data_IF_931153803057
#
_entry.id   IF_931153803057
#
_cell.length_a   1.000
_cell.length_b   1.000
_cell.length_c   1.000
_cell.angle_alpha   90.00
_cell.angle_beta   90.00
_cell.angle_gamma   90.00
#
_symmetry.space_group_name_H-M   'P 1'
#
loop_
_entity.id
_entity.type
_entity.pdbx_description
1 polymer ?
#
# COMPACT_ATOMS: atom_id res chain seq x y z
N UNK A 1 -4.33 3.93 -14.01
CA UNK A 1 -3.02 5.00 -13.84
C UNK A 1 -2.56 4.66 -12.64
N UNK A 2 -0.53 4.54 -12.54
CA UNK A 2 -0.17 4.42 -11.89
C UNK A 2 1.18 5.07 -11.82
N UNK A 3 1.41 5.24 -10.68
CA UNK A 3 2.92 6.20 -10.11
C UNK A 3 4.05 6.24 -10.59
N UNK A 4 4.69 6.78 -11.34
CA UNK A 4 6.54 6.91 -11.49
C UNK A 4 7.27 6.00 -10.54
N UNK A 5 8.17 5.19 -10.60
CA UNK A 5 9.36 4.84 -10.35
C UNK A 5 10.12 5.44 -9.57
N UNK A 6 10.18 5.73 -8.44
CA UNK A 6 11.40 6.73 -7.58
C UNK A 6 12.34 6.30 -6.61
N UNK A 7 13.77 6.67 -6.25
CA UNK A 7 14.28 6.32 -5.88
C UNK A 7 14.12 6.25 -4.62
N UNK A 8 13.46 5.26 -3.57
CA UNK A 8 12.82 5.76 -2.06
C UNK A 8 14.37 6.16 -0.95
N UNK A 9 15.41 5.38 -1.24
CA UNK A 9 16.20 5.47 -0.42
C UNK A 9 16.56 6.83 0.64
N UNK A 10 16.53 7.78 -0.18
CA UNK A 10 17.24 9.01 -0.23
C UNK A 10 16.37 9.57 1.03
N UNK A 11 14.76 9.00 0.95
CA UNK A 11 13.89 9.83 2.25
C UNK A 11 13.94 8.56 3.08
N UNK A 12 14.44 7.55 3.21
CA UNK A 12 14.33 6.13 4.09
C UNK A 12 15.65 6.70 5.67
N UNK A 13 14.99 6.32 6.39
CA UNK A 13 16.35 6.24 7.81
C UNK A 13 16.74 5.00 7.49
N UNK A 14 18.11 5.06 8.06
CA UNK A 14 19.19 3.99 7.65
C UNK A 14 19.81 3.42 9.08
N UNK A 15 19.59 2.38 9.62
CA UNK A 15 20.74 2.03 10.82
C UNK A 15 21.84 0.75 10.64
N UNK A 16 22.84 0.93 11.44
CA UNK A 16 24.00 -0.42 10.81
C UNK A 16 24.13 -0.70 12.50
N UNK A 17 24.02 -2.37 12.56
CA UNK A 17 24.04 -2.53 13.97
C UNK A 17 25.97 -2.29 14.09
N UNK A 18 26.67 -2.29 13.36
CA UNK A 18 28.16 -1.65 13.40
C UNK A 18 28.55 -0.78 12.05
N UNK A 19 29.38 0.35 12.74
CA UNK A 19 30.11 1.20 11.99
C UNK A 19 31.51 1.46 12.63
N UNK A 20 32.41 1.47 11.16
CA UNK A 20 33.32 1.80 11.54
C UNK A 20 33.84 3.13 12.59
N UNK A 21 35.24 3.35 13.17
CA UNK A 21 35.35 4.28 14.39
C UNK A 21 34.44 4.95 15.15
N UNK A 22 33.25 3.88 15.77
CA UNK A 22 32.12 4.14 16.98
C UNK A 22 33.10 3.82 17.78
N UNK A 23 33.94 2.76 18.09
CA UNK A 23 34.56 2.68 19.53
C UNK A 23 35.96 3.18 19.42
N UNK A 24 36.41 4.07 18.63
CA UNK A 24 37.73 4.57 18.24
C UNK A 24 38.37 4.34 16.96
N UNK A 25 39.42 5.18 16.54
CA UNK A 25 39.99 4.89 15.35
C UNK A 25 40.13 3.52 14.93
N UNK A 26 39.82 3.17 13.84
CA UNK A 26 40.16 1.89 13.19
C UNK A 26 41.01 1.92 11.57
N UNK A 27 41.61 0.98 12.02
CA UNK A 27 42.66 0.82 10.47
C UNK A 27 42.45 0.03 9.22
N UNK A 28 42.15 0.22 8.36
CA UNK A 28 41.89 -0.71 6.93
C UNK A 28 42.30 0.01 6.17
N UNK A 29 42.59 -1.70 4.98
CA UNK A 29 43.44 -1.23 4.25
C UNK A 29 42.36 -1.74 2.93
N UNK A 30 42.86 -1.09 1.16
CA UNK A 30 42.49 -1.96 0.47
C UNK A 30 43.37 -2.95 0.14
N UNK A 31 41.79 -4.22 -0.30
CA UNK A 31 42.68 -4.90 -0.95
C UNK A 31 42.99 -5.43 -2.48
N UNK A 32 44.23 -5.43 -2.67
CA UNK A 32 44.85 -4.89 -4.30
C UNK A 32 45.25 -7.07 -4.35
N UNK A 33 45.55 -7.14 -5.53
CA UNK A 33 45.68 -8.26 -6.02
C UNK A 33 47.14 -8.50 -6.03
N UNK A 34 47.97 -7.51 -6.58
CA UNK A 34 49.46 -7.69 -6.14
C UNK A 34 50.24 -6.42 -6.01
N UNK A 35 50.85 -6.39 -5.12
CA UNK A 35 51.90 -5.37 -4.15
C UNK A 35 52.97 -4.84 -5.52
N UNK A 36 52.68 -4.25 -6.03
CA UNK A 36 53.89 -3.46 -6.61
C UNK A 36 55.00 -3.30 -5.99
N UNK A 37 55.97 -3.79 -5.82
CA UNK A 37 57.18 -3.53 -5.60
C UNK A 37 58.40 -2.77 -5.59
N UNK A 38 57.71 -1.91 -6.70
CA UNK A 38 58.35 -0.80 -7.14
C UNK A 38 58.33 0.46 -6.27
N UNK A 39 57.52 0.69 -6.31
CA UNK A 39 57.05 1.64 -5.26
C UNK A 39 56.54 1.21 -3.36
N UNK A 40 56.99 1.62 -2.85
CA UNK A 40 56.83 1.78 -0.93
C UNK A 40 56.04 1.90 -0.57
N UNK A 41 54.54 1.80 -1.24
CA UNK A 41 53.55 2.64 -0.91
C UNK A 41 52.81 1.09 -1.12
N UNK A 42 53.43 -0.24 -0.38
CA UNK A 42 52.29 -1.45 -0.63
C UNK A 42 50.91 -1.50 -0.41
N UNK A 43 50.77 -0.73 0.45
CA UNK A 43 49.47 -0.90 1.10
C UNK A 43 48.39 0.17 1.51
N UNK A 44 47.48 0.94 0.62
CA UNK A 44 46.91 1.74 0.67
C UNK A 44 45.70 1.97 1.68
N UNK A 45 46.20 2.24 2.67
CA UNK A 45 45.16 2.44 4.32
C UNK A 45 44.69 3.63 4.63
N UNK A 46 43.76 3.91 5.47
CA UNK A 46 43.47 4.71 5.94
C UNK A 46 42.99 4.59 7.01
N UNK A 47 42.49 5.56 7.86
CA UNK A 47 41.72 5.54 9.46
C UNK A 47 40.51 5.85 9.28
N UNK A 48 39.39 4.70 10.06
CA UNK A 48 38.53 5.28 10.12
C UNK A 48 37.80 5.49 11.51
N UNK A 49 37.68 7.04 11.93
CA UNK A 49 37.13 7.14 13.10
C UNK A 49 35.74 8.67 13.15
N UNK A 50 34.71 8.03 13.50
CA UNK A 50 33.82 8.72 13.62
C UNK A 50 33.71 10.11 14.15
N UNK A 51 34.75 10.22 15.32
CA UNK A 51 34.75 11.49 16.14
C UNK A 51 35.70 12.19 15.47
N UNK A 52 36.59 11.95 14.13
CA UNK A 52 37.29 12.61 13.80
C UNK A 52 37.09 14.11 12.99
N UNK A 53 38.05 15.47 12.95
CA UNK A 53 37.88 16.36 12.86
C UNK A 53 37.78 15.94 11.47
N UNK A 54 38.33 15.36 10.75
CA UNK A 54 38.51 15.44 9.12
C UNK A 54 37.17 14.36 8.86
N UNK A 55 36.18 15.12 7.90
CA UNK A 55 35.23 14.56 7.31
C UNK A 55 35.82 13.14 6.07
N UNK A 56 36.78 13.25 5.77
CA UNK A 56 37.05 12.21 4.93
C UNK A 56 37.61 10.97 5.78
N UNK A 57 37.27 10.80 6.76
CA UNK A 57 38.01 9.49 8.00
C UNK A 57 36.52 9.01 8.39
N UNK A 58 35.77 9.76 7.72
CA UNK A 58 33.99 9.44 8.68
C UNK A 58 32.94 8.98 7.51
N UNK A 59 32.77 7.51 7.92
CA UNK A 59 32.46 6.86 7.21
C UNK A 59 30.73 6.06 7.69
N UNK A 60 29.82 7.58 8.25
CA UNK A 60 27.96 6.96 9.03
C UNK A 60 27.63 6.41 7.71
N UNK A 61 26.45 5.71 8.58
CA UNK A 61 25.65 5.29 7.77
C UNK A 61 24.56 5.29 6.38
N UNK A 62 24.27 6.70 6.89
CA UNK A 62 23.81 7.60 6.35
C UNK A 62 24.25 8.00 4.56
N UNK A 63 25.59 7.84 4.90
CA UNK A 63 26.61 8.20 3.11
C UNK A 63 26.24 6.63 2.42
N UNK A 64 25.49 5.65 2.74
CA UNK A 64 25.17 5.07 1.96
C UNK A 64 24.26 5.34 0.87
N UNK A 65 23.12 6.43 1.23
CA UNK A 65 21.40 6.56 1.05
C UNK A 65 21.52 8.36 0.48
N UNK A 66 22.36 8.61 0.87
CA UNK A 66 22.95 10.43 0.22
C UNK A 66 22.76 11.00 -1.37
N UNK A 67 23.03 9.79 -2.09
CA UNK A 67 23.04 9.71 -3.51
C UNK A 67 23.99 10.42 -4.05
N UNK A 68 24.96 10.61 -3.01
CA UNK A 68 25.74 11.59 -3.54
C UNK A 68 26.71 11.06 -4.54
N UNK A 69 27.21 9.38 -3.93
CA UNK A 69 28.38 8.02 -4.13
C UNK A 69 29.66 8.68 -4.62
N UNK A 70 30.12 9.80 -3.53
CA UNK A 70 31.36 10.36 -3.35
C UNK A 70 32.03 9.60 -1.91
N UNK A 71 30.75 9.56 -1.23
CA UNK A 71 31.26 9.24 0.19
C UNK A 71 30.60 7.64 0.22
N UNK A 72 31.00 6.74 1.87
CA UNK A 72 30.43 5.87 1.37
C UNK A 72 30.35 5.25 3.35
N UNK A 73 29.38 4.45 3.75
CA UNK A 73 29.62 3.63 5.03
C UNK A 73 30.39 2.45 4.37
N UNK A 74 31.14 2.68 5.89
CA UNK A 74 31.84 1.42 6.44
C UNK A 74 31.54 0.20 7.73
N UNK A 75 31.81 -0.83 7.36
CA UNK A 75 31.62 -1.45 8.56
C UNK A 75 32.99 -1.54 9.48
N UNK A 76 33.12 -1.62 10.64
CA UNK A 76 34.31 -2.31 11.43
C UNK A 76 34.90 -3.34 10.24
N UNK A 77 36.64 -3.45 10.88
CA UNK A 77 37.30 -4.38 10.41
C UNK A 77 37.54 -5.64 10.92
N UNK A 78 37.96 -6.64 10.20
CA UNK A 78 38.12 -8.08 10.91
C UNK A 78 39.08 -7.87 12.41
N UNK A 79 40.00 -6.55 11.77
CA UNK A 79 41.47 -6.79 12.83
C UNK A 79 40.48 -6.35 13.91
N UNK A 80 39.24 -5.72 14.16
CA UNK A 80 37.99 -5.29 15.36
C UNK A 80 37.30 -6.27 16.01
N UNK A 81 37.20 -7.78 15.40
CA UNK A 81 36.72 -8.92 15.67
C UNK A 81 36.14 -10.04 14.43
N UNK A 82 36.32 -11.02 14.81
CA UNK A 82 35.42 -11.53 14.11
C UNK A 82 34.04 -12.22 14.11
N UNK A 83 33.04 -10.81 14.73
CA UNK A 83 31.59 -10.92 14.54
C UNK A 83 31.54 -9.87 13.92
N UNK A 84 32.08 -9.12 13.05
CA UNK A 84 31.90 -8.25 12.20
C UNK A 84 31.85 -8.98 10.78
N UNK A 85 31.70 -10.38 10.34
CA UNK A 85 32.00 -11.55 9.30
C UNK A 85 29.85 -10.60 9.31
N UNK A 86 28.75 -10.48 10.41
CA UNK A 86 28.60 -10.46 10.56
C UNK A 86 27.65 -8.95 10.18
N UNK A 87 27.03 -8.48 10.17
CA UNK A 87 26.29 -6.87 9.57
C UNK A 87 24.87 -6.92 9.25
N UNK A 88 24.32 -6.02 9.98
CA UNK A 88 22.98 -5.84 9.45
C UNK A 88 22.59 -4.26 9.35
N UNK A 89 22.45 -4.29 8.11
CA UNK A 89 22.00 -2.66 7.94
C UNK A 89 20.51 -2.80 7.81
N UNK A 90 19.65 -1.68 8.18
CA UNK A 90 18.09 -1.98 7.96
C UNK A 90 17.78 -0.65 7.67
N UNK A 91 16.76 -0.35 6.89
CA UNK A 91 16.09 0.81 6.05
C UNK A 91 14.61 0.66 6.17
N UNK A 92 13.87 2.35 7.00
CA UNK A 92 12.59 2.02 6.93
C UNK A 92 12.54 3.25 6.41
N UNK A 93 11.08 2.57 5.58
CA UNK A 93 10.70 3.75 4.18
C UNK A 93 9.62 4.52 4.97
N UNK A 94 9.35 4.87 6.26
CA UNK A 94 8.55 5.12 6.52
C UNK A 94 6.81 4.72 6.54
N UNK A 95 6.77 4.18 5.61
CA UNK A 95 5.23 3.49 4.70
C UNK A 95 5.49 2.51 3.93
N UNK A 96 4.58 1.91 3.33
CA UNK A 96 4.77 0.64 2.95
C UNK A 96 4.09 1.08 1.51
N UNK A 97 5.47 0.85 0.28
CA UNK A 97 5.93 1.10 -0.97
C UNK A 97 5.86 -0.37 -1.65
N UNK A 98 5.45 -0.18 -2.89
CA UNK A 98 5.74 -1.24 -4.01
C UNK A 98 6.95 -1.37 -4.82
N UNK A 99 8.02 -2.26 -4.26
CA UNK A 99 9.68 -1.84 -4.60
C UNK A 99 9.54 -2.87 -5.60
N UNK A 100 10.06 -2.45 -6.61
CA UNK A 100 10.67 -2.94 -8.19
C UNK A 100 12.02 -3.49 -8.18
N UNK A 101 12.57 -2.87 -7.39
CA UNK A 101 14.03 -3.05 -7.29
C UNK A 101 15.07 -2.78 -6.05
N UNK A 102 16.04 -3.52 -6.20
CA UNK A 102 17.19 -2.93 -4.98
C UNK A 102 18.54 -2.87 -5.65
N UNK A 103 19.06 -2.11 -6.26
CA UNK A 103 20.99 -1.87 -6.25
C UNK A 103 21.26 -1.54 -5.04
N UNK A 104 22.78 -1.54 -5.10
CA UNK A 104 23.32 -1.55 -4.28
C UNK A 104 24.95 -1.48 -5.19
N UNK A 105 25.14 -0.53 -4.55
CA UNK A 105 27.01 -0.69 -4.75
C UNK A 105 28.47 -0.68 -4.03
N UNK A 106 28.94 -1.35 -3.92
CA UNK A 106 29.87 -1.33 -2.86
C UNK A 106 30.66 -0.26 -3.40
N UNK A 107 31.87 0.11 -2.33
CA UNK A 107 32.68 1.21 -2.46
C UNK A 107 34.31 0.96 -2.86
N UNK A 108 34.97 1.05 -1.40
CA UNK A 108 36.47 0.21 -1.51
C UNK A 108 36.50 -0.93 -1.16
N UNK A 109 35.38 -1.84 -1.00
CA UNK A 109 35.49 -2.94 -0.50
C UNK A 109 34.99 -4.21 -1.80
N UNK A 110 34.89 -5.26 -1.68
CA UNK A 110 34.00 -6.22 -2.64
C UNK A 110 32.98 -6.11 -2.23
N UNK A 111 32.20 -6.99 -3.11
CA UNK A 111 30.42 -7.32 -3.10
C UNK A 111 30.71 -8.09 -1.76
N UNK A 112 29.54 -8.39 -0.84
CA UNK A 112 29.07 -9.42 -0.10
C UNK A 112 29.64 -10.74 -0.15
N UNK A 113 29.77 -11.66 0.50
CA UNK A 113 30.43 -13.38 0.21
C UNK A 113 29.01 -13.94 0.24
N UNK A 114 28.51 -14.30 1.35
CA UNK A 114 27.09 -14.71 1.68
C UNK A 114 26.46 -13.41 2.88
N UNK A 115 24.84 -13.42 2.06
CA UNK A 115 24.09 -12.24 2.63
C UNK A 115 22.76 -12.79 2.28
N UNK A 116 21.85 -12.24 3.01
CA UNK A 116 20.27 -12.17 2.77
C UNK A 116 19.63 -10.77 2.23
N UNK A 117 18.67 -10.50 1.43
CA UNK A 117 18.07 -9.20 1.40
C UNK A 117 17.00 -9.69 1.81
N UNK A 118 16.18 -9.12 2.60
CA UNK A 118 15.22 -9.20 3.48
C UNK A 118 14.23 -8.09 3.43
N UNK A 119 12.82 -8.14 3.83
CA UNK A 119 11.82 -7.36 3.49
C UNK A 119 10.58 -7.47 5.16
N UNK A 120 10.37 -6.37 5.26
CA UNK A 120 8.77 -6.41 5.99
C UNK A 120 8.47 -5.26 6.10
N UNK A 121 6.76 -5.55 6.83
CA UNK A 121 5.78 -4.01 7.16
C UNK A 121 5.36 -4.02 8.21
N UNK A 122 6.04 -4.60 9.08
CA UNK A 122 5.57 -4.48 10.42
C UNK A 122 6.86 -4.16 11.05
N UNK A 123 8.68 -4.34 10.81
CA UNK A 123 9.51 -4.66 11.37
C UNK A 123 9.65 -5.35 12.08
N UNK A 124 8.85 -6.59 12.36
CA UNK A 124 9.04 -7.60 13.45
C UNK A 124 8.92 -8.91 12.65
N UNK A 125 8.17 -9.53 11.65
CA UNK A 125 8.17 -10.39 10.70
C UNK A 125 8.86 -9.89 9.57
N UNK A 126 9.90 -11.02 8.82
CA UNK A 126 10.97 -10.88 7.88
C UNK A 126 11.01 -11.84 7.20
N UNK A 127 10.61 -11.33 5.83
CA UNK A 127 10.79 -12.34 4.76
C UNK A 127 12.04 -12.34 3.93
N UNK A 128 12.54 -13.49 3.44
CA UNK A 128 13.40 -13.16 2.52
C UNK A 128 13.19 -12.86 1.01
N UNK A 129 13.52 -11.61 0.28
CA UNK A 129 13.43 -11.57 -1.15
C UNK A 129 14.91 -12.13 -1.81
N UNK A 130 15.75 -11.86 -1.59
CA UNK A 130 16.86 -13.25 -2.14
C UNK A 130 18.13 -13.30 -1.52
N UNK A 131 18.51 -14.74 -1.98
CA UNK A 131 19.34 -15.29 -0.92
C UNK A 131 20.83 -14.91 -1.59
N UNK A 132 22.08 -14.84 -1.18
CA UNK A 132 23.06 -14.58 -2.06
C UNK A 132 24.44 -15.32 -1.25
N UNK A 133 25.18 -16.30 -2.01
CA UNK A 133 25.88 -17.01 -1.68
C UNK A 133 27.49 -16.95 -2.63
N UNK A 134 28.55 -17.26 -1.70
CA UNK A 134 29.15 -17.54 -2.42
C UNK A 134 30.01 -18.78 -3.64
N UNK A 135 29.22 -19.67 -3.35
CA UNK A 135 28.74 -20.93 -4.13
C UNK A 135 27.78 -21.68 -4.24
N UNK A 136 27.60 -22.53 -5.37
CA UNK A 136 26.17 -23.18 -5.56
C UNK A 136 25.81 -23.94 -4.15
N UNK A 137 27.21 -24.50 -3.45
CA UNK A 137 26.79 -25.50 -2.37
C UNK A 137 27.13 -25.25 -1.36
N UNK A 138 27.14 -23.57 -0.77
CA UNK A 138 26.81 -22.53 -0.11
C UNK A 138 24.81 -22.37 0.14
N UNK A 139 24.67 -21.94 -1.54
CA UNK A 139 23.38 -22.04 -1.40
C UNK A 139 22.69 -23.07 -0.82
N UNK A 140 22.93 -23.84 -1.39
CA UNK A 140 21.92 -25.30 -0.63
C UNK A 140 22.44 -25.87 0.61
N UNK A 141 23.43 -25.57 1.19
CA UNK A 141 23.75 -25.74 2.55
C UNK A 141 22.71 -25.20 3.55
N UNK A 142 22.86 -23.46 3.02
CA UNK A 142 22.93 -22.47 4.22
C UNK A 142 21.30 -21.84 3.93
N UNK A 143 20.89 -22.46 2.61
CA UNK A 143 19.84 -21.63 2.32
C UNK A 143 18.48 -22.38 1.66
N UNK A 144 18.80 -24.03 1.87
CA UNK A 144 18.32 -24.88 1.02
C UNK A 144 17.79 -24.85 0.01
N UNK A 145 18.41 -23.92 -0.78
CA UNK A 145 17.87 -23.29 -2.18
C UNK A 145 19.23 -23.79 -3.66
N UNK A 146 18.85 -24.56 -4.61
CA UNK A 146 19.76 -24.39 -5.58
C UNK A 146 19.50 -23.09 -6.28
N UNK A 147 20.73 -22.81 -6.48
CA UNK A 147 21.44 -21.85 -7.23
C UNK A 147 21.19 -21.16 -8.34
N UNK A 148 20.40 -20.25 -8.66
CA UNK A 148 19.99 -19.42 -9.93
C UNK A 148 20.79 -19.94 -11.44
N UNK A 149 20.75 -20.56 -12.22
CA UNK A 149 21.12 -20.65 -13.64
C UNK A 149 21.71 -19.26 -14.03
N UNK A 150 22.63 -19.48 -14.80
CA UNK A 150 23.54 -17.93 -15.39
C UNK A 150 22.77 -17.44 -16.30
N UNK A 151 21.90 -16.10 -16.55
CA UNK A 151 20.56 -15.13 -17.53
C UNK A 151 19.60 -14.70 -16.70
N UNK A 152 18.80 -14.67 -17.44
CA UNK A 152 17.95 -13.59 -17.13
C UNK A 152 17.12 -14.78 -16.12
N UNK A 153 16.57 -13.92 -14.99
CA UNK A 153 15.79 -14.63 -13.79
C UNK A 153 14.68 -15.19 -14.32
N UNK A 154 13.87 -16.66 -14.41
CA UNK A 154 12.40 -16.98 -14.69
C UNK A 154 12.16 -18.09 -13.24
N UNK A 155 11.34 -17.03 -13.33
CA UNK A 155 10.51 -17.57 -11.34
C UNK A 155 8.96 -18.56 -11.94
N UNK A 156 9.32 -19.56 -11.35
CA UNK A 156 8.13 -20.48 -11.09
C UNK A 156 6.69 -19.80 -10.64
N UNK A 157 6.72 -18.51 -9.84
CA UNK A 157 5.52 -18.08 -8.70
C UNK A 157 6.10 -16.61 -8.79
N UNK A 158 5.08 -15.79 -8.25
CA UNK A 158 5.40 -14.67 -8.34
C UNK A 158 6.26 -14.47 -6.62
N UNK A 159 5.98 -15.22 -5.64
CA UNK A 159 6.63 -15.20 -4.59
C UNK A 159 7.73 -16.21 -4.36
N UNK A 160 8.19 -16.32 -5.44
CA UNK A 160 9.33 -17.55 -5.30
C UNK A 160 10.90 -16.70 -5.36
N UNK A 161 11.02 -16.96 -3.99
CA UNK A 161 12.94 -16.89 -3.62
C UNK A 161 14.00 -17.43 -4.13
N UNK A 162 14.54 -16.95 -4.67
CA UNK A 162 15.90 -17.84 -5.51
C UNK A 162 17.19 -17.56 -4.55
N UNK A 163 18.14 -18.54 -4.72
CA UNK A 163 19.90 -17.94 -4.32
C UNK A 163 20.57 -17.82 -5.62
N UNK A 164 21.27 -16.63 -5.32
CA UNK A 164 22.22 -16.17 -6.50
C UNK A 164 23.59 -16.47 -6.31
N UNK A 165 24.64 -17.05 -7.16
CA UNK A 165 26.12 -16.95 -6.85
C UNK A 165 26.94 -15.59 -7.57
N UNK A 166 26.21 -15.13 -9.16
CA UNK A 166 26.47 -14.16 -9.66
C UNK A 166 27.20 -12.82 -8.88
N UNK A 167 26.55 -11.90 -8.18
CA UNK A 167 26.73 -11.08 -7.50
C UNK A 167 27.59 -11.21 -5.73
N UNK A 168 27.99 -12.25 -5.90
CA UNK A 168 29.08 -12.91 -4.74
C UNK A 168 30.38 -13.14 -5.57
N UNK A 169 30.65 -12.69 -6.54
CA UNK A 169 32.19 -12.77 -6.88
C UNK A 169 32.74 -11.82 -6.42
N UNK A 170 34.30 -12.14 -6.52
CA UNK A 170 34.69 -11.44 -5.56
C UNK A 170 35.55 -9.82 -6.42
N UNK A 171 35.40 -10.13 -7.84
CA UNK A 171 35.73 -9.28 -8.89
C UNK A 171 34.57 -8.78 -8.93
N UNK A 172 34.45 -7.09 -9.73
CA UNK A 172 35.74 -6.16 -9.02
C UNK A 172 35.65 -6.15 -7.33
N UNK A 173 37.12 -5.75 -7.24
CA UNK A 173 37.46 -5.78 -5.31
C UNK A 173 36.87 -4.18 -5.46
N UNK A 174 36.40 -3.53 -6.30
CA UNK A 174 35.60 -1.79 -5.91
C UNK A 174 34.82 -1.43 -6.52
N UNK A 175 33.44 -1.14 -6.24
CA UNK A 175 32.51 -0.06 -7.33
C UNK A 175 31.91 -1.31 -7.69
N UNK A 176 31.60 -2.20 -7.06
CA UNK A 176 30.82 -3.58 -7.42
C UNK A 176 29.16 -3.31 -6.94
N UNK A 177 28.83 -3.59 -8.44
CA UNK A 177 26.87 -3.72 -8.11
C UNK A 177 26.37 -4.86 -8.30
N UNK A 178 25.33 -4.47 -7.13
CA UNK A 178 24.43 -5.87 -7.32
C UNK A 178 23.28 -4.87 -7.59
N UNK A 179 22.45 -5.79 -8.16
CA UNK A 179 21.11 -5.79 -8.98
C UNK A 179 20.14 -6.78 -8.66
N UNK A 180 19.12 -6.30 -8.17
CA UNK A 180 17.99 -6.95 -7.73
C UNK A 180 16.85 -7.00 -8.29
N UNK A 181 16.05 -7.02 -9.37
CA UNK A 181 14.62 -6.75 -9.73
C UNK A 181 13.45 -7.78 -9.15
N UNK A 182 12.68 -7.40 -8.59
CA UNK A 182 11.60 -7.84 -7.52
C UNK A 182 10.08 -8.63 -8.86
N UNK A 183 10.64 -7.38 -9.73
CA UNK A 183 9.58 -7.56 -10.87
C UNK A 183 10.11 -8.63 -12.49
N UNK A 184 10.68 -8.15 -12.31
CA UNK A 184 11.31 -9.28 -13.94
C UNK A 184 11.37 -10.30 -13.97
N UNK A 185 10.74 -11.04 -14.81
CA UNK A 185 10.81 -12.35 -14.79
C UNK A 185 9.77 -13.32 -14.33
N UNK A 186 9.27 -12.66 -13.72
CA UNK A 186 8.10 -13.71 -12.46
C UNK A 186 6.65 -13.34 -13.47
N UNK A 187 5.97 -13.84 -14.04
CA UNK A 187 4.94 -14.65 -14.30
C UNK A 187 3.55 -13.32 -14.44
N UNK A 188 3.50 -12.76 -13.65
CA UNK A 188 1.95 -11.40 -13.03
C UNK A 188 3.22 -10.02 -13.22
N UNK A 189 4.36 -9.86 -14.19
CA UNK A 189 5.15 -9.15 -14.29
C UNK A 189 4.34 -7.73 -14.97
N UNK A 190 3.91 -8.03 -15.96
CA UNK A 190 3.07 -7.10 -16.85
C UNK A 190 1.89 -6.75 -16.44
N UNK A 191 0.94 -7.36 -15.65
CA UNK A 191 0.08 -7.39 -14.99
C UNK A 191 -0.12 -7.81 -13.66
N UNK A 192 0.23 -6.86 -12.45
CA UNK A 192 0.58 -7.64 -11.11
C UNK A 192 -0.61 -8.38 -10.44
N UNK A 193 -0.55 -9.28 -9.78
CA UNK A 193 -1.28 -10.13 -9.23
C UNK A 193 -1.39 -9.31 -7.83
N UNK A 194 -2.22 -9.90 -7.17
CA UNK A 194 -2.07 -9.89 -5.53
C UNK A 194 -1.26 -10.36 -4.61
N UNK A 195 -0.44 -11.55 -5.34
CA UNK A 195 0.36 -12.29 -4.39
C UNK A 195 2.17 -11.45 -5.06
N UNK A 196 1.96 -10.84 -5.98
CA UNK A 196 3.07 -10.08 -6.82
C UNK A 196 3.38 -8.83 -5.87
N UNK A 197 2.19 -7.90 -5.75
CA UNK A 197 1.87 -6.72 -4.86
C UNK A 197 2.30 -7.45 -3.44
N UNK A 198 1.57 -8.69 -2.94
CA UNK A 198 2.17 -8.65 -1.57
C UNK A 198 3.58 -9.04 -0.96
N UNK A 199 3.98 -9.66 -2.31
CA UNK A 199 5.38 -10.06 -2.56
C UNK A 199 6.44 -8.69 -2.12
N UNK A 200 6.56 -8.03 -3.46
CA UNK A 200 6.78 -6.34 -3.53
C UNK A 200 6.41 -5.41 -2.55
N UNK A 201 5.78 -5.82 -1.86
CA UNK A 201 5.19 -5.07 -0.44
C UNK A 201 6.32 -4.56 0.69
N UNK A 202 6.76 -3.74 1.06
CA UNK A 202 7.86 -3.55 1.75
C UNK A 202 7.56 -2.18 2.35
N UNK A 203 7.80 -1.81 4.12
CA UNK A 203 8.37 -0.45 4.52
C UNK A 203 10.03 -0.34 4.43
N UNK A 204 10.11 -2.07 5.53
CA UNK A 204 11.63 -2.18 6.14
C UNK A 204 12.28 -2.85 5.17
N UNK A 205 13.72 -2.43 5.00
CA UNK A 205 14.18 -3.46 3.90
C UNK A 205 15.58 -3.89 4.68
N UNK A 206 15.90 -4.82 4.48
CA UNK A 206 17.17 -5.39 5.84
C UNK A 206 18.45 -5.87 4.91
N UNK A 207 19.43 -5.74 4.47
CA UNK A 207 20.29 -6.22 3.97
C UNK A 207 21.56 -7.04 5.22
N UNK A 208 21.29 -8.36 5.61
CA UNK A 208 21.62 -9.76 6.49
C UNK A 208 22.84 -9.68 6.01
N UNK A 209 24.47 -8.93 6.39
CA UNK A 209 25.39 -9.36 5.73
C UNK A 209 25.95 -10.72 6.76
N UNK A 210 26.10 -11.59 6.01
CA UNK A 210 26.67 -12.71 7.13
C UNK A 210 28.17 -13.66 6.73
N UNK A 211 28.96 -13.24 6.01
CA UNK A 211 30.14 -13.43 5.31
C UNK A 211 30.99 -12.64 4.21
N UNK A 212 32.22 -11.91 4.91
CA UNK A 212 33.04 -11.30 3.45
C UNK A 212 33.36 -12.31 2.50
N UNK A 213 33.28 -11.42 1.62
CA UNK A 213 34.27 -12.25 0.79
C UNK A 213 35.74 -12.32 0.73
N UNK A 214 36.43 -13.77 0.93
CA UNK A 214 37.93 -13.26 0.79
C UNK A 214 38.97 -14.40 -0.17
N UNK A 215 39.85 -13.50 -0.24
CA UNK A 215 41.26 -14.41 -1.17
C UNK A 215 41.53 -15.79 -0.65
N UNK A 216 41.19 -16.43 -1.75
CA UNK A 216 41.58 -18.53 -1.21
C UNK A 216 42.86 -17.77 -0.45
N UNK A 217 43.95 -17.38 -0.82
CA UNK A 217 45.47 -17.59 0.48
C UNK A 217 44.85 -16.78 1.52
N UNK A 218 43.90 -15.59 1.74
CA UNK A 218 43.77 -15.45 2.85
C UNK A 218 42.86 -15.79 3.97
N UNK A 219 42.53 -17.47 3.55
CA UNK A 219 41.11 -17.80 3.69
C UNK A 219 41.78 -19.06 5.61
N UNK A 220 43.19 -19.39 5.16
CA UNK A 220 43.57 -19.85 6.36
C UNK A 220 43.50 -18.88 8.10
N UNK A 221 44.04 -17.91 7.34
CA UNK A 221 44.46 -16.55 8.23
C UNK A 221 42.85 -16.31 8.86
N UNK A 222 41.75 -16.33 8.62
CA UNK A 222 40.51 -16.01 8.66
C UNK A 222 39.68 -16.77 9.07
N UNK A 223 39.93 -18.38 9.03
CA UNK A 223 39.42 -19.65 10.07
C UNK A 223 39.15 -19.18 10.89
N UNK A 224 38.14 -19.73 11.75
CA UNK A 224 37.61 -19.81 13.10
C UNK A 224 38.69 -20.81 13.76
N UNK A 225 39.79 -20.20 14.43
CA UNK A 225 40.84 -21.05 15.76
C UNK A 225 42.01 -20.91 15.30
N UNK A 226 42.67 -19.79 14.09
CA UNK A 226 43.66 -19.26 14.07
C UNK A 226 44.80 -18.65 14.86
N UNK A 227 45.33 -18.98 15.79
CA UNK A 227 45.76 -17.97 17.54
C UNK A 227 46.44 -16.72 16.61
N UNK A 228 46.39 -16.39 15.62
CA UNK A 228 47.10 -15.40 15.19
C UNK A 228 46.27 -14.42 14.37
N UNK A 229 45.76 -13.38 14.90
CA UNK A 229 45.14 -12.74 13.84
C UNK A 229 46.43 -11.79 13.23
N UNK A 230 46.78 -11.94 11.51
CA UNK A 230 47.74 -10.84 11.51
C UNK A 230 46.49 -9.85 10.36
N UNK A 231 47.27 -8.42 11.53
CA UNK A 231 46.47 -7.77 11.10
C UNK A 231 47.01 -6.95 9.82
N UNK A 232 48.00 -7.42 8.53
CA UNK A 232 48.45 -7.19 7.40
C UNK A 232 47.36 -7.77 6.69
N UNK A 233 46.60 -8.69 7.29
CA UNK A 233 45.55 -9.33 6.04
C UNK A 233 44.07 -8.90 6.84
N UNK A 234 43.54 -9.14 7.96
CA UNK A 234 42.38 -8.50 8.52
C UNK A 234 41.94 -7.09 8.28
N UNK A 235 42.99 -6.43 8.34
CA UNK A 235 42.55 -4.75 7.82
C UNK A 235 41.95 -4.86 6.45
N UNK A 236 42.26 -5.63 5.63
CA UNK A 236 41.66 -5.76 4.51
C UNK A 236 40.50 -6.27 4.25
N UNK A 237 39.68 -6.74 5.25
CA UNK A 237 38.27 -7.11 5.00
C UNK A 237 37.49 -6.45 6.00
N UNK A 238 36.41 -5.85 5.50
CA UNK A 238 35.18 -4.88 5.84
C UNK A 238 34.00 -4.85 4.53
N UNK A 239 32.99 -4.57 5.07
CA UNK A 239 31.78 -3.98 3.97
C UNK A 239 32.01 -2.70 3.69
N UNK A 240 31.90 -1.72 2.93
CA UNK A 240 31.85 -0.73 2.05
C UNK A 240 30.74 -0.47 1.31
N UNK A 241 29.56 0.71 1.25
CA UNK A 241 28.59 0.70 0.25
C UNK A 241 28.77 1.97 0.65
N UNK A 242 28.33 3.03 -0.89
CA UNK A 242 28.26 4.03 -1.20
C UNK A 242 26.84 4.16 -1.95
N UNK A 243 26.28 3.69 -2.18
CA UNK A 243 25.05 4.35 -2.83
C UNK A 243 23.87 2.29 -3.20
N UNK A 244 23.16 2.57 -2.18
CA UNK A 244 21.45 1.87 -2.22
C UNK A 244 20.34 2.90 -2.48
N UNK A 245 19.87 2.25 -3.66
CA UNK A 245 19.15 3.07 -4.37
C UNK A 245 17.85 1.66 -4.47
N UNK A 246 16.91 2.56 -4.69
CA UNK A 246 15.31 1.09 -4.06
C UNK A 246 14.60 1.67 -4.60
N UNK A 247 14.30 1.71 -5.93
CA UNK A 247 13.46 1.65 -7.07
C UNK A 247 12.01 0.81 -6.19
N UNK A 248 10.70 1.75 -6.33
CA UNK A 248 10.06 1.63 -6.07
C UNK A 248 8.76 2.95 -6.18
N UNK A 249 7.25 2.48 -5.93
CA UNK A 249 6.58 3.40 -6.35
C UNK A 249 5.13 3.06 -5.23
N UNK A 250 4.54 4.38 -4.90
CA UNK A 250 3.49 4.00 -3.83
C UNK A 250 2.04 3.02 -4.46
N UNK A 251 1.40 2.49 -3.65
CA UNK A 251 0.55 1.40 -3.60
C UNK A 251 -0.84 2.14 -3.91
N UNK A 252 -1.55 2.76 -4.99
CA UNK A 252 -2.71 3.33 -5.24
C UNK A 252 -3.75 2.63 -5.71
N UNK A 253 -3.48 1.73 -6.06
CA UNK A 253 -4.49 0.58 -6.28
C UNK A 253 -4.94 0.89 -8.27
N UNK A 254 -4.15 1.32 -8.59
CA UNK A 254 -4.58 1.73 -10.53
C UNK A 254 -5.46 3.24 -10.34
N UNK A 255 -5.63 4.06 -9.08
CA UNK A 255 -6.15 5.28 -8.87
C UNK A 255 -5.64 6.63 -9.02
N UNK A 256 -4.55 6.35 -8.94
CA UNK A 256 -3.41 7.83 -8.77
C UNK A 256 -2.63 7.78 -9.93
N UNK A 257 -2.55 8.66 -10.24
CA UNK A 257 -1.12 8.89 -11.80
C UNK A 257 0.18 9.61 -11.32
N UNK A 258 0.15 10.28 -9.70
CA UNK A 258 1.21 10.58 -8.71
C UNK A 258 0.57 10.70 -7.07
N UNK A 259 2.13 10.61 -6.82
CA UNK A 259 1.96 10.11 -5.18
C UNK A 259 2.75 11.36 -4.46
N UNK A 260 2.70 12.69 -5.00
CA UNK A 260 3.41 13.94 -4.00
C UNK A 260 3.71 13.26 -2.57
N UNK A 261 4.39 14.02 -2.07
CA UNK A 261 5.40 13.79 -0.80
C UNK A 261 4.19 15.06 0.19
N UNK A 262 3.87 14.77 1.20
CA UNK A 262 2.97 15.84 1.94
C UNK A 262 3.96 16.26 2.89
N UNK A 263 4.10 17.99 2.44
CA UNK A 263 4.99 18.73 3.90
C UNK A 263 5.02 18.97 4.75
N UNK A 264 3.43 18.60 4.99
CA UNK A 264 3.41 17.98 6.95
C UNK A 264 3.56 17.43 7.89
N UNK A 265 3.81 15.99 7.11
CA UNK A 265 4.45 14.79 7.95
C UNK A 265 5.80 14.22 6.61
N UNK A 266 6.00 14.75 5.56
CA UNK A 266 7.38 13.69 4.81
C UNK A 266 6.75 12.62 4.02
N UNK A 267 5.50 12.03 4.40
CA UNK A 267 4.96 11.21 3.87
C UNK A 267 4.75 11.26 2.23
N UNK A 268 4.29 10.05 1.38
CA UNK A 268 3.99 9.86 0.59
C UNK A 268 2.39 9.98 0.19
N UNK A 269 1.88 10.50 -0.45
CA UNK A 269 0.55 10.40 -0.35
C UNK A 269 -0.70 10.44 -1.87
N UNK A 270 -1.49 9.52 -2.07
CA UNK A 270 -1.77 9.37 -3.16
C UNK A 270 -2.72 10.11 -3.53
N UNK A 271 -2.26 11.00 -5.20
CA UNK A 271 -3.04 11.55 -5.40
C UNK A 271 -4.72 11.20 -6.08
N UNK A 272 -5.41 10.87 -5.45
CA UNK A 272 -6.43 10.18 -6.01
C UNK A 272 -7.31 10.85 -6.80
N UNK A 273 -7.72 9.79 -7.83
CA UNK A 273 -8.63 10.14 -9.20
C UNK A 273 -9.76 9.17 -9.15
N UNK A 274 -10.86 9.04 -9.47
CA UNK A 274 -11.80 7.98 -10.05
C UNK A 274 -12.58 7.87 -9.09
N UNK A 275 -12.84 9.26 -8.58
CA UNK A 275 -13.99 9.21 -6.84
C UNK A 275 -13.35 8.57 -6.05
N UNK A 276 -12.17 8.18 -5.56
CA UNK A 276 -11.72 7.79 -4.70
C UNK A 276 -11.24 8.53 -3.58
N UNK A 277 -11.00 7.91 -2.61
CA UNK A 277 -10.49 9.06 -1.05
C UNK A 277 -9.65 7.67 -0.15
N UNK A 278 -8.83 7.98 0.83
CA UNK A 278 -7.89 7.58 1.01
C UNK A 278 -6.68 7.49 1.21
N UNK A 279 -5.54 7.28 1.94
CA UNK A 279 -4.43 7.50 1.99
C UNK A 279 -3.57 6.60 0.70
N UNK A 280 -3.63 5.67 0.13
CA UNK A 280 -3.88 4.70 -0.74
C UNK A 280 -5.21 4.96 -2.19
N UNK A 281 -5.90 5.53 -2.11
CA UNK A 281 -7.06 5.82 -2.87
C UNK A 281 -7.90 4.12 -2.52
N UNK A 282 -7.95 3.56 -1.62
CA UNK A 282 -8.51 2.41 -1.15
C UNK A 282 -9.84 2.15 -0.51
N UNK A 283 -10.49 3.24 -0.94
CA UNK A 283 -12.39 3.42 -1.14
C UNK A 283 -12.53 4.83 -1.70
N UNK A 284 -14.30 4.75 -2.21
CA UNK A 284 -15.04 5.44 -2.46
C UNK A 284 -15.31 7.09 -1.85
N UNK A 285 -15.12 7.97 -2.44
CA UNK A 285 -15.55 9.60 -1.79
C UNK A 285 -16.89 8.87 -1.23
N UNK A 286 -17.57 9.25 -0.16
CA UNK A 286 -18.58 9.57 0.11
C UNK A 286 -19.28 10.02 -1.13
N UNK A 287 -20.29 9.54 -0.90
CA UNK A 287 -21.70 9.76 -2.07
C UNK A 287 -21.38 8.61 -3.52
N UNK A 288 -20.25 8.11 -3.67
CA UNK A 288 -19.73 7.31 -5.28
C UNK A 288 -19.97 6.26 -4.66
N UNK A 289 -21.06 5.49 -4.08
CA UNK A 289 -21.35 4.39 -3.50
C UNK A 289 -21.85 3.33 -4.56
N UNK A 290 -22.77 3.82 -5.97
CA UNK A 290 -23.03 3.19 -6.14
C UNK A 290 -22.57 1.35 -6.77
N UNK A 291 -21.35 1.22 -6.98
CA UNK A 291 -20.87 -0.24 -6.99
C UNK A 291 -19.69 -0.58 -5.97
N UNK A 292 -19.57 -1.91 -5.85
CA UNK A 292 -18.11 -1.95 -4.85
C UNK A 292 -16.83 -1.64 -5.10
N UNK A 293 -16.50 -0.94 -4.03
CA UNK A 293 -15.10 -0.59 -4.89
C UNK A 293 -13.97 -1.77 -5.17
N UNK A 294 -13.23 -1.23 -6.71
CA UNK A 294 -11.70 -2.48 -7.02
C UNK A 294 -11.28 -1.81 -7.31
N UNK A 295 -10.10 -2.24 -7.65
CA UNK A 295 -8.79 -1.20 -8.55
C UNK A 295 -9.23 -1.02 -9.75
N UNK A 296 -8.61 0.02 -10.04
CA UNK A 296 -8.37 0.87 -11.34
C UNK A 296 -7.84 0.38 -12.50
N UNK A 297 -7.12 -1.09 -12.17
CA UNK A 297 -6.79 -1.65 -13.60
C UNK A 297 -7.54 -1.72 -14.77
N UNK A 298 -8.88 -2.10 -14.25
CA UNK A 298 -9.84 -2.61 -15.98
C UNK A 298 -10.51 -0.96 -15.69
N UNK A 299 -10.16 0.34 -15.60
CA UNK A 299 -10.71 1.33 -15.62
C UNK A 299 -11.87 1.69 -14.96
N UNK A 300 -12.01 0.95 -13.53
CA UNK A 300 -13.02 0.95 -12.65
C UNK A 300 -13.08 2.31 -11.95
N UNK A 301 -13.79 3.11 -11.82
CA UNK A 301 -13.85 4.10 -11.27
C UNK A 301 -15.46 4.07 -10.53
N UNK A 302 -15.34 5.13 -9.50
CA UNK A 302 -16.39 5.11 -8.05
C UNK A 302 -17.40 5.85 -8.53
N UNK A 303 -18.61 5.45 -9.23
CA UNK A 303 -19.62 6.20 -9.36
C UNK A 303 -20.73 6.72 -8.11
N UNK A 304 -21.00 7.89 -8.32
CA UNK A 304 -22.10 8.56 -7.49
C UNK A 304 -23.43 8.04 -7.88
N UNK A 305 -23.62 7.96 -6.09
CA UNK A 305 -24.82 7.71 -5.92
C UNK A 305 -26.25 8.28 -6.35
N UNK A 306 -27.28 7.46 -7.16
CA UNK A 306 -28.48 8.99 -7.66
C UNK A 306 -29.65 8.55 -6.16
N UNK A 307 -29.45 9.58 -5.38
CA UNK A 307 -30.47 10.02 -4.65
C UNK A 307 -31.65 11.11 -4.70
N UNK A 308 -31.90 11.51 -5.58
CA UNK A 308 -32.41 12.44 -6.27
C UNK A 308 -32.32 13.75 -5.97
N UNK A 309 -31.21 14.34 -5.28
CA UNK A 309 -30.86 15.29 -4.89
C UNK A 309 -31.16 15.77 -3.17
N UNK A 310 -32.08 14.56 -2.53
CA UNK A 310 -32.55 14.43 -1.27
C UNK A 310 -31.42 13.88 -0.10
N UNK A 311 -30.13 13.43 -0.51
CA UNK A 311 -29.36 12.91 -0.29
C UNK A 311 -27.59 12.96 -0.64
N UNK A 312 -26.90 13.13 0.08
CA UNK A 312 -25.18 13.46 -0.28
C UNK A 312 -24.96 12.27 0.04
N UNK A 313 -24.73 12.05 1.00
CA UNK A 313 -24.37 10.47 0.89
C UNK A 313 -24.69 9.11 0.82
N UNK A 314 -23.88 7.88 0.90
CA UNK A 314 -24.86 6.75 0.36
C UNK A 314 -23.83 5.56 0.52
N UNK A 315 -24.00 3.97 1.03
CA UNK A 315 -23.31 3.51 1.15
C UNK A 315 -23.39 2.35 0.09
N UNK A 316 -22.97 1.44 -0.12
CA UNK A 316 -22.88 -0.16 -1.16
C UNK A 316 -23.54 -0.85 -0.37
N UNK A 317 -24.98 -1.67 -0.39
CA UNK A 317 -25.73 -3.13 -0.17
C UNK A 317 -25.35 -4.25 -1.58
N UNK A 318 -24.86 -5.35 -0.88
CA UNK A 318 -24.82 -6.44 -1.87
C UNK A 318 -26.04 -7.16 -2.42
N UNK A 319 -27.13 -7.01 -1.33
CA UNK A 319 -28.27 -7.30 -1.47
C UNK A 319 -29.30 -6.49 -2.40
N UNK A 320 -29.30 -5.37 -1.78
CA UNK A 320 -29.77 -4.12 -3.21
C UNK A 320 -29.24 -4.60 -4.13
N UNK A 321 -27.58 -4.50 -5.07
CA UNK A 321 -27.25 -4.85 -5.89
C UNK A 321 -27.90 -6.33 -6.55
N UNK A 322 -27.87 -7.43 -5.82
CA UNK A 322 -28.71 -8.42 -6.65
C UNK A 322 -29.65 -8.50 -6.40
N UNK A 323 -30.79 -7.67 -6.09
CA UNK A 323 -32.14 -7.02 -6.70
C UNK A 323 -32.06 -6.56 -7.68
N UNK A 324 -31.20 -5.92 -8.00
CA UNK A 324 -31.37 -4.05 -8.57
C UNK A 324 -32.51 -3.14 -8.45
N UNK A 325 -32.33 -2.99 -7.13
CA UNK A 325 -33.21 -2.30 -6.57
C UNK A 325 -32.48 -0.83 -6.63
N UNK A 326 -31.59 -0.62 -6.82
CA UNK A 326 -30.56 1.20 -6.66
C UNK A 326 -30.25 1.15 -7.90
N UNK A 327 -31.13 2.45 -8.32
CA UNK A 327 -31.22 3.45 -9.51
C UNK A 327 -29.87 3.86 -9.60
N UNK A 328 -29.45 4.43 -10.50
CA UNK A 328 -28.18 4.82 -10.91
C UNK A 328 -28.27 6.20 -11.82
N UNK A 329 -27.26 6.62 -11.75
CA UNK A 329 -27.22 8.18 -12.41
C UNK A 329 -27.95 8.30 -13.86
N UNK A 330 -27.60 7.17 -14.29
CA UNK A 330 -28.27 7.34 -15.56
C UNK A 330 -29.85 6.81 -16.06
N UNK A 331 -30.42 6.39 -14.95
CA UNK A 331 -31.82 5.76 -14.56
C UNK A 331 -31.81 5.03 -14.72
N UNK A 332 -30.64 3.81 -14.75
CA UNK A 332 -30.78 2.04 -15.13
C UNK A 332 -30.67 1.38 -13.27
N UNK A 333 -31.43 0.69 -13.37
CA UNK A 333 -31.69 -0.07 -12.02
C UNK A 333 -30.44 -1.21 -12.21
N UNK A 334 -29.12 -0.61 -11.77
CA UNK A 334 -27.76 -1.50 -11.43
C UNK A 334 -26.87 -0.83 -10.40
N UNK A 335 -26.71 -1.93 -9.79
CA UNK A 335 -25.77 -1.12 -8.60
C UNK A 335 -25.98 -1.39 -6.92
N UNK A 336 -25.52 -1.42 -6.10
CA UNK A 336 -26.25 -1.09 -4.72
C UNK A 336 -26.27 -0.46 -3.78
N UNK A 337 -26.17 1.30 -4.57
CA UNK A 337 -26.27 2.02 -3.83
C UNK A 337 -27.40 2.86 -3.03
N UNK A 338 -27.14 2.81 -1.16
CA UNK A 338 -28.68 3.21 -0.67
C UNK A 338 -28.03 4.40 -0.30
N UNK A 339 -29.25 5.41 -0.04
CA UNK A 339 -28.53 6.68 0.63
C UNK A 339 -29.15 6.85 1.79
N UNK A 340 -28.27 7.80 2.18
CA UNK A 340 -28.29 7.55 4.06
C UNK A 340 -28.96 9.49 4.31
N UNK A 341 -29.89 9.62 4.98
CA UNK A 341 -30.50 10.49 6.12
C UNK A 341 -31.03 11.33 4.50
N UNK A 342 -32.08 10.61 3.52
CA UNK A 342 -33.11 11.21 2.80
C UNK A 342 -33.85 12.85 3.91
N UNK A 343 -34.11 13.93 2.77
CA UNK A 343 -34.00 15.02 2.93
C UNK A 343 -36.02 15.16 2.68
N UNK A 344 -36.39 16.34 2.86
CA UNK A 344 -37.41 16.76 2.13
C UNK A 344 -38.41 15.67 2.30
N UNK A 345 -38.80 14.96 3.30
CA UNK A 345 -39.98 13.69 3.79
C UNK A 345 -39.62 12.55 2.85
N UNK A 346 -38.53 12.57 2.11
CA UNK A 346 -38.26 11.72 0.87
C UNK A 346 -37.88 10.24 1.87
N UNK A 347 -38.35 8.75 1.29
CA UNK A 347 -37.69 7.31 1.77
C UNK A 347 -37.63 6.52 0.71
N UNK A 348 -37.05 5.56 0.73
CA UNK A 348 -36.32 4.55 -0.09
C UNK A 348 -34.81 4.44 -0.18
N UNK A 349 -34.71 3.71 -1.21
CA UNK A 349 -33.10 3.43 -1.61
C UNK A 349 -32.43 4.63 -2.24
N UNK A 350 -33.23 5.21 -3.29
CA UNK A 350 -32.44 5.94 -4.00
C UNK A 350 -33.01 7.93 -3.31
N UNK A 351 -33.93 7.64 -2.16
CA UNK A 351 -35.19 9.11 -1.91
C UNK A 351 -36.00 8.93 -2.96
N UNK A 352 -36.82 8.01 -3.64
CA UNK A 352 -37.73 7.54 -4.59
C UNK A 352 -39.11 7.91 -4.23
N UNK A 353 -39.32 7.99 -3.32
CA UNK A 353 -40.59 7.48 -2.24
C UNK A 353 -41.12 8.45 -1.54
N UNK A 354 -42.39 8.83 -0.77
CA UNK A 354 -42.48 9.46 0.54
C UNK A 354 -42.34 8.63 1.77
N UNK A 355 -42.24 9.50 2.63
CA UNK A 355 -41.73 8.66 4.46
C UNK A 355 -43.25 8.51 4.63
N UNK A 356 -43.62 7.82 5.45
CA UNK A 356 -45.10 7.21 6.22
C UNK A 356 -46.05 8.68 6.28
N UNK A 357 -47.09 8.68 5.69
CA UNK A 357 -48.02 9.70 6.32
C UNK A 357 -47.74 11.21 5.35
N UNK A 358 -46.75 11.18 4.37
CA UNK A 358 -46.48 11.95 3.30
C UNK A 358 -46.86 11.00 1.88
N UNK A 359 -47.09 11.98 1.01
CA UNK A 359 -47.57 11.52 -0.55
C UNK A 359 -46.73 12.47 -1.45
N UNK A 360 -46.38 12.01 -2.79
CA UNK A 360 -46.26 12.91 -3.91
C UNK A 360 -47.11 13.49 -4.81
N UNK A 361 -47.18 14.57 -4.99
CA UNK A 361 -48.96 14.38 -6.28
C UNK A 361 -48.39 14.23 -7.16
N UNK A 362 -49.43 14.18 -8.34
CA UNK A 362 -49.31 13.46 -9.39
C UNK A 362 -48.53 13.92 -10.23
N UNK A 363 -48.28 15.55 -10.39
CA UNK A 363 -47.08 16.31 -11.37
C UNK A 363 -45.89 16.64 -10.89
N UNK A 364 -45.44 15.84 -9.85
CA UNK A 364 -44.46 16.37 -9.15
C UNK A 364 -43.48 15.60 -9.31
N UNK A 365 -42.13 15.66 -10.21
CA UNK A 365 -41.02 14.58 -10.19
C UNK A 365 -40.29 14.10 -8.48
N UNK A 366 -39.78 13.36 -8.27
CA UNK A 366 -39.06 12.76 -7.43
C UNK A 366 -37.72 12.86 -6.76
N UNK A 367 -37.03 14.27 -8.27
CA UNK A 367 -36.16 15.40 -8.43
C UNK A 367 -36.56 16.79 -7.81
N UNK A 368 -37.47 16.22 -7.35
CA UNK A 368 -37.93 17.89 -6.90
C UNK A 368 -37.76 18.67 -5.68
N UNK A 369 -37.77 19.94 -5.65
CA UNK A 369 -36.81 20.34 -4.12
C UNK A 369 -37.75 20.08 -3.00
N UNK A 370 -39.13 19.46 -3.11
CA UNK A 370 -40.15 19.19 -2.06
C UNK A 370 -41.08 18.29 -2.90
N UNK A 371 -41.07 17.10 -2.80
CA UNK A 371 -41.18 16.28 -3.78
C UNK A 371 -42.45 15.76 -2.94
N UNK A 372 -42.72 15.59 -1.49
CA UNK A 372 -43.28 15.26 -0.61
C UNK A 372 -44.31 15.89 0.10
N UNK A 373 -45.84 15.97 0.28
CA UNK A 373 -46.57 17.07 1.05
C UNK A 373 -47.13 15.81 2.39
N UNK A 374 -47.55 16.84 3.11
CA UNK A 374 -47.90 15.36 4.69
C UNK A 374 -49.14 15.62 4.08
N UNK A 375 -49.96 14.11 4.36
CA UNK A 375 -51.09 13.74 4.29
C UNK A 375 -52.14 14.29 5.61
N UNK A 376 -53.10 15.62 4.94
CA UNK A 376 -53.85 15.70 6.25
C UNK A 376 -55.53 14.94 6.21
N UNK A 377 -55.17 13.80 7.16
CA UNK A 377 -56.07 13.24 7.36
C UNK A 377 -56.87 13.58 8.30
N UNK A 378 -58.03 13.64 8.61
CA UNK A 378 -58.91 13.93 9.71
C UNK A 378 -58.63 13.17 11.25
N UNK A 379 -58.05 13.43 12.08
CA UNK A 379 -57.49 12.17 13.15
C UNK A 379 -58.54 11.54 14.14
N UNK A 380 -59.71 11.39 13.57
CA UNK A 380 -60.50 10.25 14.12
C UNK A 380 -60.94 9.40 13.65
N UNK A 381 -60.39 8.88 12.47
CA UNK A 381 -60.71 7.60 11.82
C UNK A 381 -59.92 6.83 10.71
N UNK A 382 -58.24 6.67 11.49
CA UNK A 382 -57.95 5.85 10.14
C UNK A 382 -58.00 4.40 10.21
N UNK A 383 -58.44 3.67 9.56
CA UNK A 383 -58.09 2.34 9.69
C UNK A 383 -57.31 1.58 8.20
N UNK A 384 -55.72 1.18 8.94
CA UNK A 384 -54.35 1.08 8.40
C UNK A 384 -53.68 1.85 7.00
N UNK A 385 -52.82 1.50 7.12
CA UNK A 385 -52.26 2.12 5.79
C UNK A 385 -51.45 0.56 4.64
N UNK A 386 -52.59 0.44 3.94
CA UNK A 386 -52.24 -0.54 2.72
C UNK A 386 -52.95 -0.12 1.58
N UNK A 387 -51.87 0.16 0.48
CA UNK A 387 -52.58 0.09 -1.08
C UNK A 387 -52.90 -0.81 -2.13
N UNK A 388 -53.83 -0.72 -1.50
CA UNK A 388 -54.97 -1.55 -2.17
C UNK A 388 -56.31 -1.10 -2.65
N UNK A 389 -56.68 0.25 -2.67
CA UNK A 389 -57.96 1.10 -3.56
C UNK A 389 -57.15 1.95 -4.36
N UNK A 390 -58.22 2.31 -5.46
CA UNK A 390 -57.91 2.77 -6.90
C UNK A 390 -57.97 4.41 -6.14
N UNK A 391 -57.30 5.25 -5.25
CA UNK A 391 -57.20 5.91 -4.13
C UNK A 391 -56.19 7.00 -4.85
N UNK A 392 -56.46 8.64 -5.33
CA UNK A 392 -55.39 9.10 -5.56
C UNK A 392 -55.06 9.51 -4.82
N UNK A 393 -52.87 10.04 -4.94
CA UNK A 393 -51.81 10.59 -3.97
C UNK A 393 -52.51 11.30 -2.89
N UNK A 394 -52.38 11.09 -1.57
CA UNK A 394 -52.60 11.86 -0.70
C UNK A 394 -54.04 11.36 -0.42
N UNK A 395 -54.83 10.49 -0.80
CA UNK A 395 -56.33 10.30 -0.48
C UNK A 395 -55.96 9.84 1.14
N UNK A 396 -57.24 9.78 1.87
CA UNK A 396 -56.93 9.06 3.37
C UNK A 396 -58.23 7.78 3.55
N UNK A 397 -57.70 6.77 3.88
CA UNK A 397 -58.50 5.63 4.03
C UNK A 397 -59.62 5.98 5.41
N UNK A 398 -60.50 6.68 4.58
CA UNK A 398 -61.88 7.03 5.82
C UNK A 398 -62.93 5.93 6.06
N UNK A 399 -62.82 5.92 7.79
CA UNK A 399 -64.25 5.12 8.24
C UNK A 399 -65.28 4.71 7.38
N UNK A 400 -66.13 3.63 7.64
CA UNK A 400 -67.40 3.31 7.30
C UNK A 400 -68.22 4.39 7.66
N UNK A 401 -69.27 5.34 7.15
CA UNK A 401 -69.83 6.88 6.97
C UNK A 401 -69.26 7.95 7.19
N UNK A 402 -67.93 7.99 6.36
CA UNK A 402 -67.07 8.93 5.97
C UNK A 402 -66.83 8.88 4.46
N UNK A 403 -66.39 10.39 4.47
CA UNK A 403 -65.50 10.19 2.53
C UNK A 403 -65.12 11.21 1.96
N UNK A 404 -64.40 12.00 1.17
CA UNK A 404 -64.05 12.73 1.10
C UNK A 404 -62.09 12.91 0.72
N UNK A 405 -61.38 13.36 0.25
CA UNK A 405 -60.05 13.14 0.06
C UNK A 405 -59.25 12.98 1.72
N UNK A 406 -59.37 13.79 2.38
CA UNK A 406 -59.22 13.77 3.64
C UNK A 406 -60.19 13.49 4.73
N UNK A 407 -61.46 12.67 4.03
CA UNK A 407 -62.67 12.19 5.00
C UNK A 407 -62.66 13.32 5.96
N UNK A 408 -63.27 14.26 5.26
CA UNK A 408 -63.77 15.62 5.54
C UNK A 408 -65.53 16.05 5.84
N UNK A 409 -66.70 14.41 5.17
CA UNK A 409 -67.65 14.46 4.60
C UNK A 409 -68.24 13.38 4.97
N UNK A 410 -69.25 13.70 5.59
CA UNK A 410 -70.02 11.80 5.64
C UNK A 410 -70.73 11.63 4.31
N UNK A 411 -70.20 9.83 4.37
CA UNK A 411 -70.54 9.04 3.08
C UNK A 411 -72.19 9.54 2.60
N UNK A 412 -72.53 9.13 1.67
CA UNK A 412 -73.80 8.83 0.95
C UNK A 412 -74.11 7.70 2.18
N UNK A 413 -75.92 8.57 2.34
CA UNK A 413 -76.47 7.55 3.36
C UNK A 413 -76.17 7.99 4.70
N UNK A 414 -75.53 8.80 5.30
CA UNK A 414 -75.24 9.29 6.47
C UNK A 414 -74.79 11.15 6.42
N UNK A 415 -75.19 11.30 8.06
CA UNK A 415 -75.69 13.14 7.89
C UNK A 415 -74.61 13.42 9.20
N UNK A 416 -74.18 14.15 9.37
CA UNK A 416 -74.03 15.22 11.10
C UNK A 416 -72.71 15.17 11.30
N UNK A 417 -71.55 15.48 10.60
CA UNK A 417 -69.91 16.18 10.40
C UNK A 417 -69.80 16.90 11.78
N UNK A 418 -69.09 16.93 12.38
CA UNK A 418 -68.19 15.58 12.78
C UNK A 418 -68.39 14.33 12.79
N UNK A 419 -69.63 14.33 13.63
CA UNK A 419 -70.07 12.85 13.75
C UNK A 419 -70.89 12.22 12.58
N UNK A 420 -70.75 11.22 11.92
CA UNK A 420 -71.39 10.62 10.91
C UNK A 420 -72.45 9.78 11.21
N UNK A 421 -73.74 9.93 11.68
CA UNK A 421 -74.59 9.00 11.55
C UNK A 421 -75.38 8.32 10.54
N UNK A 422 -75.91 7.07 10.25
CA UNK A 422 -76.63 6.41 9.24
C UNK A 422 -78.24 7.27 9.67
N UNK A 423 -78.54 8.13 8.29
CA UNK A 423 -79.63 8.81 7.91
C UNK A 423 -80.79 7.69 8.56
N UNK A 424 -81.44 8.16 9.31
CA UNK A 424 -83.00 7.43 9.72
C UNK A 424 -83.64 7.54 7.89
N UNK A 425 -83.71 5.37 7.44
CA UNK A 425 -84.48 5.65 6.09
C UNK A 425 -85.56 5.97 6.53
N UNK A 426 -86.42 6.72 6.22
CA UNK A 426 -87.87 7.00 5.76
C UNK A 426 -88.30 5.78 5.05
N UNK A 427 -88.51 5.22 5.23
CA UNK A 427 -89.16 3.53 4.49
C UNK A 427 -90.53 4.31 3.72
N UNK A 428 -91.27 5.60 3.38
CA UNK A 428 -92.30 6.19 2.75
C UNK A 428 -92.32 5.68 1.08
#
# INVERSE_FOLDING_TARGET
LFPSVVNLASHAEITSNATCGERGPDKFCKLVQHVDRRTDRGQQCGICDQFSRNPSERHAVENAIDGRGDRWWQSPTIDQGYQYHRVTLTLDLKQVFQVAYVIIKAANSPRPGNWILEKSTDGVTWSPWQYFATSDRECLLKYGKVASQLGAPNYKTDSEVMCTTYFSRLNPFQNGEIHVSLINGRPSAENPSFELVDFTSARYIRLRLQKIRTLHGDLMTLSIGSTQNDPSVTRRYYYSIKDISIGGMCICYGHASTCPTNTQNGLFHCACEHNTVGFNCERCAPGFHQYKWMPGNNGFQCEECNCHGHATECYYDPAVNERGDSLNTRGEYIGGGVCVGCRDGTAGINCQSCVDGMYRPLDVEADSSHPCLPCNCNAYDIDHIDAENDLFPGSCYCKVGYTGQQCDKCAFGYTGFPYCEPCPCNTS
#
